data_IF_669426511723
#
_entry.id   IF_669426511723
#
_cell.length_a   1.000
_cell.length_b   1.000
_cell.length_c   1.000
_cell.angle_alpha   90.00
_cell.angle_beta   90.00
_cell.angle_gamma   90.00
#
_symmetry.space_group_name_H-M   'P 1'
#
loop_
_entity.id
_entity.type
_entity.pdbx_description
1 polymer ?
#
# COMPACT_ATOMS: atom_id res chain seq x y z
N UNK A 1 2.73 12.72 -6.25
CA UNK A 1 4.46 12.60 -6.50
C UNK A 1 3.91 11.52 -7.33
N UNK A 2 3.11 10.43 -6.97
CA UNK A 2 2.83 9.13 -8.16
C UNK A 2 1.97 9.61 -8.93
N UNK A 3 2.17 9.48 -10.28
CA UNK A 3 1.76 10.37 -11.46
C UNK A 3 0.75 9.13 -12.40
N UNK A 4 0.26 9.05 -12.46
CA UNK A 4 -0.78 8.52 -14.01
C UNK A 4 0.28 7.79 -14.98
N UNK A 5 -0.03 6.43 -15.18
CA UNK A 5 1.24 5.97 -15.92
C UNK A 5 2.09 4.93 -14.76
N UNK A 6 2.12 5.65 -13.83
CA UNK A 6 3.69 4.92 -13.19
C UNK A 6 2.44 3.48 -12.19
N UNK A 7 3.84 2.70 -12.28
CA UNK A 7 3.18 1.48 -11.58
C UNK A 7 3.64 1.33 -10.03
N UNK A 8 2.46 0.65 -9.17
CA UNK A 8 2.96 0.44 -7.97
C UNK A 8 2.99 -1.32 -7.99
N UNK A 9 4.22 -1.93 -6.79
CA UNK A 9 4.69 -2.91 -6.72
C UNK A 9 4.96 -3.03 -4.85
N UNK A 10 3.67 -3.61 -4.05
CA UNK A 10 3.23 -2.81 -2.86
C UNK A 10 3.14 -4.62 -2.09
N UNK A 11 2.36 -4.21 -0.99
CA UNK A 11 2.24 -5.34 0.07
C UNK A 11 0.83 -4.43 0.82
N UNK A 12 0.69 -5.73 1.66
CA UNK A 12 -0.66 -5.44 2.46
C UNK A 12 -0.60 -4.35 3.55
N UNK A 13 0.60 -3.74 3.49
CA UNK A 13 -0.02 -2.52 4.31
C UNK A 13 -0.20 -1.35 3.76
N UNK A 14 -0.61 -1.37 2.62
CA UNK A 14 -0.54 -0.25 1.47
C UNK A 14 -1.70 0.60 1.32
N UNK A 15 -2.86 -0.47 2.08
CA UNK A 15 -4.32 0.81 2.12
C UNK A 15 -4.43 2.17 2.30
N UNK A 16 -3.61 3.06 3.16
CA UNK A 16 -3.57 4.30 2.97
C UNK A 16 -3.20 4.76 1.64
N UNK A 17 -2.20 4.14 1.29
CA UNK A 17 -1.20 4.65 0.08
C UNK A 17 -2.45 4.94 -0.86
N UNK A 18 -3.20 3.43 -1.43
CA UNK A 18 -4.01 3.23 -2.21
C UNK A 18 -5.54 3.85 -2.18
N UNK A 19 -5.87 4.60 -1.40
CA UNK A 19 -6.93 5.32 -0.17
C UNK A 19 -6.24 6.72 -1.46
N UNK A 20 -4.95 7.25 -1.06
CA UNK A 20 -4.93 8.43 -0.78
C UNK A 20 -4.70 8.70 -2.46
N UNK A 21 -4.67 7.70 -3.14
CA UNK A 21 -4.18 8.24 -5.03
C UNK A 21 -5.61 7.31 -5.36
N UNK A 22 -6.50 7.30 -4.53
CA UNK A 22 -8.21 7.56 -4.89
C UNK A 22 -8.15 5.80 -5.73
N UNK A 23 -7.95 4.68 -5.30
CA UNK A 23 -7.85 3.85 -5.89
C UNK A 23 -8.32 2.75 -5.59
N UNK A 24 -8.72 2.97 -3.95
CA UNK A 24 -9.67 2.20 -3.14
C UNK A 24 -10.39 2.91 -2.44
N UNK A 25 -11.57 2.67 -2.10
CA UNK A 25 -12.62 3.06 -1.22
C UNK A 25 -12.55 2.50 0.35
N UNK A 26 -13.04 3.43 1.36
CA UNK A 26 -13.25 2.80 2.53
C UNK A 26 -14.41 1.26 2.73
N UNK A 27 -15.01 1.63 1.80
CA UNK A 27 -16.43 0.82 1.43
C UNK A 27 -15.62 -0.67 1.02
N UNK A 28 -14.79 -0.88 -0.34
CA UNK A 28 -13.91 -1.76 -0.90
C UNK A 28 -13.11 -1.92 0.16
N UNK A 29 -12.30 -1.47 0.97
CA UNK A 29 -11.84 -1.86 1.64
C UNK A 29 -11.86 -3.07 2.50
N UNK A 30 -13.22 -2.46 3.40
CA UNK A 30 -14.12 -3.33 4.38
C UNK A 30 -14.90 -4.82 3.66
N UNK A 31 -15.26 -4.37 2.79
CA UNK A 31 -15.54 -5.52 1.03
C UNK A 31 -14.71 -6.99 1.29
N UNK A 32 -13.24 -6.05 1.05
CA UNK A 32 -12.15 -6.74 0.89
C UNK A 32 -12.18 -7.96 2.32
N UNK A 33 -12.13 -7.23 3.65
CA UNK A 33 -12.00 -7.90 4.43
C UNK A 33 -12.95 -8.61 5.00
N UNK A 34 -14.04 -8.58 4.39
CA UNK A 34 -15.30 -9.59 4.56
C UNK A 34 -15.41 -10.63 3.48
N UNK A 35 -14.75 -10.80 2.32
CA UNK A 35 -14.37 -11.70 1.51
C UNK A 35 -15.56 -11.24 0.25
N UNK A 36 -16.22 -10.27 0.25
CA UNK A 36 -17.47 -10.14 -0.76
C UNK A 36 -17.02 -10.31 -2.31
N UNK A 37 -17.80 -11.62 -2.77
CA UNK A 37 -17.61 -12.12 -4.20
C UNK A 37 -18.20 -11.23 -5.24
N UNK A 38 -19.13 -10.12 -4.91
CA UNK A 38 -19.14 -8.97 -5.48
C UNK A 38 -18.40 -8.18 -6.29
N UNK A 39 -17.81 -8.17 -7.73
CA UNK A 39 -16.90 -7.58 -8.00
C UNK A 39 -17.19 -5.49 -7.80
N UNK A 40 -18.28 -5.63 -7.99
CA UNK A 40 -18.65 -4.29 -8.10
C UNK A 40 -18.56 -3.69 -6.45
N UNK A 41 -18.53 -4.49 -5.54
CA UNK A 41 -18.55 -4.17 -4.39
C UNK A 41 -16.26 -4.39 -3.89
N UNK A 42 -16.47 -5.36 -4.34
CA UNK A 42 -14.58 -6.20 -4.25
C UNK A 42 -14.26 -6.47 -5.24
N UNK A 43 -13.85 -4.83 -6.20
CA UNK A 43 -13.07 -4.73 -6.86
C UNK A 43 -11.56 -5.79 -7.81
N UNK A 44 -11.12 -5.61 -6.23
CA UNK A 44 -9.89 -6.02 -6.41
C UNK A 44 -9.13 -7.36 -6.81
N UNK A 45 -9.91 -8.52 -6.24
CA UNK A 45 -10.14 -9.95 -6.05
C UNK A 45 -11.52 -10.60 -6.23
N UNK A 46 -12.82 -9.95 -6.26
CA UNK A 46 -13.85 -10.65 -6.01
C UNK A 46 -13.60 -11.36 -4.90
N UNK A 47 -13.43 -11.11 -3.36
CA UNK A 47 -13.12 -12.14 -2.22
C UNK A 47 -12.22 -13.41 -2.73
N UNK A 48 -11.45 -13.38 -3.58
CA UNK A 48 -10.72 -14.32 -4.07
C UNK A 48 -9.07 -14.44 -3.20
N UNK A 49 -9.16 -12.97 -2.75
CA UNK A 49 -7.47 -13.29 -1.99
C UNK A 49 -7.78 -12.42 -0.70
N UNK A 50 -6.93 -12.61 0.18
CA UNK A 50 -6.77 -12.33 1.41
C UNK A 50 -6.96 -10.88 1.56
N UNK A 51 -7.78 -10.19 2.66
CA UNK A 51 -7.95 -8.54 2.68
C UNK A 51 -6.70 -7.95 2.81
N UNK A 52 -6.71 -6.78 2.36
CA UNK A 52 -5.59 -5.92 1.86
C UNK A 52 -4.60 -6.20 1.16
N UNK A 53 -5.18 -6.85 0.25
CA UNK A 53 -4.47 -6.83 -1.14
C UNK A 53 -4.71 -6.23 -2.42
N UNK A 54 -4.14 -5.47 -2.71
CA UNK A 54 -4.52 -4.36 -3.93
C UNK A 54 -4.29 -4.56 -5.14
N UNK A 55 -5.20 -4.46 -6.04
CA UNK A 55 -4.66 -4.55 -7.78
C UNK A 55 -5.44 -3.37 -8.34
N UNK A 56 -5.01 -2.96 -9.37
CA UNK A 56 -5.69 -2.14 -10.53
C UNK A 56 -6.26 -3.28 -11.26
N UNK A 57 -7.41 -2.90 -12.16
CA UNK A 57 -7.68 -3.68 -13.57
C UNK A 57 -7.14 -3.25 -14.60
N UNK A 58 -6.22 -4.22 -15.40
CA UNK A 58 -5.71 -3.74 -16.65
C UNK A 58 -5.94 -3.68 -18.23
N UNK A 59 -7.04 -4.65 -17.98
CA UNK A 59 -7.95 -5.01 -19.20
C UNK A 59 -9.45 -4.65 -18.70
N UNK A 60 -10.10 -4.62 -20.06
CA UNK A 60 -11.29 -4.38 -20.83
C UNK A 60 -11.91 -5.79 -20.24
N UNK A 61 -13.14 -5.65 -20.58
CA UNK A 61 -14.34 -6.35 -20.46
C UNK A 61 -13.62 -7.44 -21.92
N UNK A 62 -13.49 -7.14 -22.72
CA UNK A 62 -13.33 -7.79 -24.38
C UNK A 62 -11.89 -8.33 -24.00
N UNK A 63 -11.26 -8.52 -22.83
CA UNK A 63 -9.55 -8.74 -22.96
C UNK A 63 -8.99 -7.85 -23.69
N UNK A 64 -9.05 -6.36 -24.04
CA UNK A 64 -8.03 -5.64 -24.48
C UNK A 64 -7.36 -4.66 -23.73
N UNK A 65 -6.00 -4.39 -23.70
CA UNK A 65 -5.45 -3.33 -22.48
C UNK A 65 -6.24 -2.15 -22.82
N UNK A 66 -6.62 -1.45 -21.34
CA UNK A 66 -7.11 -0.42 -21.16
C UNK A 66 -5.88 0.72 -20.90
N UNK A 67 -5.82 1.98 -21.68
CA UNK A 67 -5.02 3.23 -21.39
C UNK A 67 -4.48 3.01 -20.47
N UNK A 68 -3.34 1.99 -19.86
CA UNK A 68 -2.54 1.98 -19.04
C UNK A 68 -1.84 3.74 -18.22
N UNK A 69 -1.51 4.04 -19.65
CA UNK A 69 -0.75 6.21 -19.32
C UNK A 69 -1.68 7.04 -18.52
N UNK A 70 -3.16 6.55 -18.41
CA UNK A 70 -3.80 7.51 -17.99
C UNK A 70 -4.44 7.04 -16.51
N UNK A 71 -4.00 5.86 -16.03
CA UNK A 71 -4.65 5.51 -14.82
C UNK A 71 -2.99 5.61 -13.88
N UNK A 72 -3.62 5.20 -12.77
CA UNK A 72 -2.59 4.81 -11.80
C UNK A 72 -2.47 3.41 -11.96
N UNK A 73 -1.15 2.91 -11.92
CA UNK A 73 -1.54 1.13 -11.77
C UNK A 73 -0.46 1.04 -10.41
N UNK A 74 -1.31 -0.50 -10.06
CA UNK A 74 -0.63 -1.47 -8.92
C UNK A 74 -0.82 -2.22 -9.60
N UNK A 75 0.23 -3.19 -9.21
CA UNK A 75 0.07 -5.00 -9.65
C UNK A 75 -0.43 -5.59 -8.76
N UNK A 76 -1.09 -6.37 -8.48
CA UNK A 76 -1.26 -7.27 -7.70
C UNK A 76 -0.60 -7.76 -5.90
N UNK A 77 -1.16 -7.22 -5.28
CA UNK A 77 0.13 -7.16 -4.46
C UNK A 77 0.41 -9.10 -3.74
N UNK A 78 1.24 -9.23 -2.87
CA UNK A 78 1.67 -10.66 -2.34
C UNK A 78 1.80 -10.50 -1.18
N UNK A 79 1.71 -11.81 -0.58
CA UNK A 79 1.45 -12.22 0.92
C UNK A 79 3.15 -12.55 1.44
N UNK A 80 3.96 -13.17 0.39
CA UNK A 80 5.10 -13.43 0.96
C UNK A 80 6.42 -12.40 0.82
N UNK A 81 7.32 -12.34 2.10
CA UNK A 81 7.68 -11.06 2.55
C UNK A 81 8.60 -10.69 1.66
N UNK A 82 9.22 -9.40 0.88
CA UNK A 82 9.66 -9.20 -0.29
C UNK A 82 9.27 -9.25 -1.36
N UNK A 83 8.59 -10.85 -1.39
CA UNK A 83 8.02 -10.60 -2.96
C UNK A 83 7.55 -10.34 -3.73
N UNK A 84 7.62 -8.98 -3.62
CA UNK A 84 7.16 -7.71 -4.68
C UNK A 84 8.09 -7.00 -5.11
N UNK A 85 9.51 -6.99 -4.46
CA UNK A 85 10.54 -6.75 -5.41
C UNK A 85 10.85 -7.18 -6.65
N UNK A 86 10.78 -8.32 -6.67
CA UNK A 86 11.16 -8.59 -8.00
C UNK A 86 10.61 -8.17 -9.24
N UNK A 87 8.77 -8.53 -8.91
CA UNK A 87 8.28 -7.31 -9.84
C UNK A 87 8.12 -5.96 -9.93
N UNK A 88 8.51 -5.47 -9.07
CA UNK A 88 9.14 -3.89 -8.77
C UNK A 88 10.38 -3.66 -10.13
N UNK A 89 11.36 -4.30 -10.07
CA UNK A 89 12.48 -4.11 -10.77
C UNK A 89 12.15 -4.44 -12.65
N UNK A 90 11.06 -5.83 -12.51
CA UNK A 90 10.68 -5.81 -13.51
C UNK A 90 10.03 -4.64 -14.22
N UNK A 91 8.81 -4.08 -13.48
CA UNK A 91 7.96 -3.03 -13.72
C UNK A 91 9.63 -1.57 -14.32
N UNK A 92 9.84 -1.64 -13.54
CA UNK A 92 10.99 -0.94 -13.79
C UNK A 92 11.55 -0.73 -15.14
N UNK A 93 12.44 -1.90 -15.39
CA UNK A 93 13.11 -2.34 -16.21
C UNK A 93 12.57 -2.03 -17.63
N UNK A 94 10.27 -2.49 -17.48
CA UNK A 94 9.92 -2.32 -18.46
C UNK A 94 9.91 -0.85 -19.06
N UNK A 95 9.86 -0.09 -18.31
CA UNK A 95 9.76 2.00 -18.31
C UNK A 95 11.16 1.86 -18.59
N UNK A 96 12.73 1.30 -18.86
CA UNK A 96 13.27 1.86 -19.33
C UNK A 96 13.92 1.05 -20.85
N UNK A 97 12.85 0.16 -20.94
CA UNK A 97 13.13 -0.82 -22.59
C UNK A 97 12.07 0.24 -23.34
N UNK A 98 10.91 0.62 -22.70
CA UNK A 98 9.62 1.74 -23.68
C UNK A 98 10.93 3.02 -24.00
N UNK A 99 11.73 3.23 -23.20
CA UNK A 99 12.42 4.41 -23.83
C UNK A 99 13.53 4.07 -25.19
N UNK A 100 13.50 2.66 -25.40
CA UNK A 100 14.76 2.23 -26.19
C UNK A 100 14.56 1.51 -27.27
N UNK A 101 12.77 1.02 -27.47
CA UNK A 101 12.05 0.12 -28.09
C UNK A 101 11.16 0.97 -28.96
N UNK A 102 11.29 1.02 -30.32
CA UNK A 102 10.36 0.93 -31.30
C UNK A 102 9.22 -0.42 -31.37
N UNK A 103 8.01 0.00 -30.16
CA UNK A 103 7.18 -0.96 -30.13
C UNK A 103 5.75 -0.69 -30.69
N UNK A 104 5.01 -1.39 -31.14
CA UNK A 104 3.77 -0.88 -31.81
C UNK A 104 2.74 -0.92 -30.60
N UNK A 105 1.97 -0.28 -30.60
CA UNK A 105 1.11 -0.21 -28.98
C UNK A 105 1.62 0.43 -28.01
N UNK A 106 2.95 1.32 -27.60
CA UNK A 106 3.82 1.24 -26.42
C UNK A 106 2.73 2.57 -26.29
N UNK A 107 1.62 3.29 -26.70
CA UNK A 107 1.46 4.78 -26.28
C UNK A 107 0.24 4.34 -25.11
N UNK A 108 -0.40 2.83 -25.14
CA UNK A 108 -0.72 2.44 -23.71
C UNK A 108 -0.20 2.02 -22.93
N UNK A 109 0.88 1.73 -22.37
CA UNK A 109 1.61 1.37 -21.78
C UNK A 109 3.05 2.25 -21.54
N UNK A 110 3.19 3.52 -22.33
CA UNK A 110 4.66 3.94 -21.94
C UNK A 110 4.59 5.67 -22.41
N UNK A 111 4.86 6.41 -21.61
CA UNK A 111 4.61 7.96 -22.32
C UNK A 111 6.52 7.90 -22.28
N UNK A 112 6.98 7.42 -23.66
CA UNK A 112 8.38 7.70 -23.75
C UNK A 112 9.54 6.78 -22.58
N UNK A 113 8.85 5.85 -21.78
CA UNK A 113 9.68 5.17 -20.82
C UNK A 113 10.16 6.21 -19.68
N UNK A 114 9.04 7.01 -18.91
CA UNK A 114 8.90 8.42 -18.38
C UNK A 114 8.16 7.79 -17.16
N UNK A 115 7.74 6.40 -16.82
CA UNK A 115 6.96 5.97 -15.72
C UNK A 115 7.88 5.61 -14.69
N UNK A 116 8.11 5.94 -13.36
CA UNK A 116 8.72 5.21 -12.15
C UNK A 116 8.02 4.05 -11.61
N UNK A 117 8.68 2.76 -11.74
CA UNK A 117 8.39 2.14 -10.62
C UNK A 117 7.92 2.38 -9.53
N UNK A 118 6.87 2.26 -8.11
CA UNK A 118 7.48 2.62 -6.89
C UNK A 118 6.74 1.23 -5.86
N UNK A 119 7.38 0.93 -5.28
CA UNK A 119 7.92 0.15 -4.31
C UNK A 119 7.58 0.23 -2.95
N UNK A 120 6.90 -0.32 -1.80
CA UNK A 120 6.49 -0.17 -0.16
C UNK A 120 7.45 -1.38 0.08
N UNK A 121 8.32 -0.92 1.52
CA UNK A 121 8.49 -2.43 1.85
C UNK A 121 8.95 -1.80 3.86
N UNK A 122 8.68 -3.08 4.33
CA UNK A 122 9.09 -2.43 5.58
C UNK A 122 10.33 -3.11 5.88
N UNK A 123 10.94 -2.17 7.50
CA UNK A 123 12.41 -2.67 7.70
C UNK A 123 12.56 -3.87 8.16
N UNK A 124 11.49 -4.93 8.61
CA UNK A 124 12.16 -6.22 8.65
C UNK A 124 12.03 -7.08 7.38
N UNK A 125 11.53 -6.55 6.55
CA UNK A 125 11.24 -7.25 4.98
C UNK A 125 12.49 -7.05 4.31
N UNK A 126 13.29 -5.77 4.78
CA UNK A 126 14.92 -5.74 3.89
C UNK A 126 15.53 -7.09 4.16
N UNK A 127 15.36 -7.84 5.23
CA UNK A 127 16.56 -8.79 5.84
C UNK A 127 16.28 -9.60 4.93
N UNK A 128 15.14 -9.89 3.75
CA UNK A 128 14.98 -11.34 2.68
C UNK A 128 16.17 -10.73 1.90
N UNK A 129 16.61 -12.39 1.20
CA UNK A 129 17.65 -12.51 0.56
C UNK A 129 17.12 -11.52 -1.06
N UNK A 130 16.12 -11.65 -1.40
CA UNK A 130 15.47 -11.20 -2.48
C UNK A 130 15.52 -9.66 -2.67
N UNK A 131 15.47 -9.26 -1.60
CA UNK A 131 15.61 -7.60 -2.01
C UNK A 131 17.04 -7.04 -1.75
N UNK A 132 17.74 -7.41 -1.62
CA UNK A 132 19.41 -7.42 -1.87
C UNK A 132 20.08 -7.89 -3.47
N UNK A 133 19.32 -8.60 -3.96
CA UNK A 133 19.18 -9.34 -4.88
C UNK A 133 19.09 -8.25 -6.37
N UNK A 134 17.34 -7.80 -6.01
CA UNK A 134 17.02 -6.93 -6.93
C UNK A 134 17.29 -5.56 -6.62
N UNK A 135 18.41 -4.90 -5.61
CA UNK A 135 19.34 -3.84 -5.57
C UNK A 135 20.07 -3.94 -6.11
N UNK A 136 21.09 -5.03 -6.21
CA UNK A 136 22.12 -5.45 -7.03
C UNK A 136 21.77 -5.51 -8.34
N UNK A 137 20.56 -5.68 -8.99
CA UNK A 137 20.15 -5.69 -10.01
C UNK A 137 19.91 -4.21 -10.22
N UNK A 138 19.44 -3.70 -9.62
CA UNK A 138 18.53 -2.69 -10.22
C UNK A 138 19.97 -1.07 -10.11
N UNK A 139 20.85 -1.74 -9.36
CA UNK A 139 21.88 -0.62 -9.36
C UNK A 139 22.99 -1.06 -10.93
N UNK A 140 22.65 -2.06 -10.81
CA UNK A 140 23.89 -2.26 -12.15
C UNK A 140 22.91 -2.04 -13.78
N UNK A 141 21.51 -1.91 -13.57
CA UNK A 141 20.54 -1.87 -14.55
C UNK A 141 20.54 -0.15 -14.71
N UNK A 142 20.28 0.32 -13.57
CA UNK A 142 20.02 1.84 -13.48
C UNK A 142 18.75 1.80 -13.74
N UNK A 143 17.70 1.43 -13.43
CA UNK A 143 16.04 1.34 -13.69
C UNK A 143 15.29 2.88 -12.97
N UNK A 144 14.50 3.34 -13.53
CA UNK A 144 13.51 4.20 -13.18
C UNK A 144 12.84 3.28 -11.80
N UNK A 145 13.36 3.33 -10.68
CA UNK A 145 12.43 2.35 -9.55
C UNK A 145 13.01 3.71 -8.30
N UNK A 146 11.56 3.40 -7.58
CA UNK A 146 11.98 3.99 -5.92
C UNK A 146 11.09 3.29 -5.40
N UNK A 147 12.21 2.95 -4.52
CA UNK A 147 11.76 1.83 -3.01
C UNK A 147 11.39 2.67 -2.18
N UNK A 148 10.67 2.90 -1.37
CA UNK A 148 10.23 3.01 0.02
C UNK A 148 10.27 2.14 0.99
N UNK A 149 11.23 2.58 1.89
CA UNK A 149 11.64 1.88 3.17
C UNK A 149 10.87 2.49 4.46
N UNK A 150 9.61 1.52 4.92
CA UNK A 150 9.06 2.37 5.91
C UNK A 150 9.44 1.50 7.49
N UNK A 151 10.16 1.94 8.43
CA UNK A 151 11.29 1.89 9.52
C UNK A 151 10.32 2.51 11.21
N UNK A 152 10.06 1.85 11.48
CA UNK A 152 9.08 1.86 12.93
C UNK A 152 9.99 1.67 13.83
N UNK A 153 11.54 1.06 13.66
CA UNK A 153 12.84 0.33 14.50
C UNK A 153 12.35 -1.13 14.93
N UNK A 154 10.91 -1.81 14.14
CA UNK A 154 11.00 -2.92 14.96
C UNK A 154 10.44 -3.72 13.92
N UNK A 155 10.80 -5.17 13.85
CA UNK A 155 10.38 -6.35 12.77
C UNK A 155 9.41 -6.77 14.08
N UNK A 156 7.89 -6.75 13.80
CA UNK A 156 6.84 -7.17 14.51
C UNK A 156 7.21 -6.66 16.58
N UNK A 157 7.95 -7.43 16.80
CA UNK A 157 8.73 -7.54 18.37
C UNK A 157 10.19 -7.20 18.26
N UNK A 158 10.76 -7.23 17.47
CA UNK A 158 12.51 -7.46 17.44
C UNK A 158 13.17 -5.75 16.64
N UNK A 159 13.56 -5.77 17.94
CA UNK A 159 14.28 -4.27 17.58
C UNK A 159 15.21 -4.17 16.27
N UNK A 160 15.74 -2.92 15.69
CA UNK A 160 16.14 -3.12 14.34
C UNK A 160 18.11 -3.51 15.03
N UNK A 161 18.49 -3.39 15.88
CA UNK A 161 19.75 -3.41 17.01
C UNK A 161 19.83 -4.96 16.68
N UNK A 162 18.77 -6.02 16.77
CA UNK A 162 19.00 -7.24 16.77
C UNK A 162 18.89 -7.65 15.68
N UNK A 163 18.11 -7.45 14.69
CA UNK A 163 17.70 -7.44 13.07
C UNK A 163 18.63 -6.97 11.97
N UNK A 164 19.43 -5.70 12.52
CA UNK A 164 19.75 -4.86 10.89
C UNK A 164 21.67 -4.58 11.37
N UNK A 165 22.25 -4.64 10.80
CA UNK A 165 23.33 -4.51 10.76
C UNK A 165 23.29 -2.93 10.49
N UNK A 166 24.39 -2.11 11.21
CA UNK A 166 24.73 -0.94 11.65
C UNK A 166 23.34 -0.37 12.55
N UNK A 167 22.21 -1.27 12.90
CA UNK A 167 21.30 -0.45 12.99
C UNK A 167 20.09 0.22 12.25
N UNK A 168 20.79 0.67 11.22
CA UNK A 168 20.05 1.71 10.60
C UNK A 168 20.41 0.85 8.88
N UNK A 169 19.92 0.55 7.73
CA UNK A 169 19.06 0.23 6.32
C UNK A 169 20.00 0.97 5.62
N UNK A 170 19.48 2.63 5.53
CA UNK A 170 20.66 3.23 5.15
C UNK A 170 22.21 3.38 5.32
N UNK A 171 22.05 2.98 6.64
CA UNK A 171 23.91 2.53 6.56
C UNK A 171 24.54 0.95 6.04
N UNK A 172 23.48 0.53 6.45
CA UNK A 172 23.90 -1.17 6.07
C UNK A 172 23.64 -0.83 4.30
N UNK A 173 23.24 -0.12 3.45
CA UNK A 173 23.47 -0.12 2.36
C UNK A 173 24.14 0.94 1.54
N UNK A 174 25.10 1.60 2.67
CA UNK A 174 25.83 2.63 2.34
C UNK A 174 26.90 2.18 0.82
N UNK A 175 27.16 1.40 0.77
CA UNK A 175 28.06 0.68 -0.24
C UNK A 175 27.40 0.44 -1.34
N UNK A 176 26.10 0.38 -1.51
CA UNK A 176 24.90 0.78 -3.08
C UNK A 176 25.13 1.93 -3.09
N UNK A 177 25.31 3.45 -2.57
CA UNK A 177 25.23 4.40 -2.83
C UNK A 177 26.01 5.04 -3.88
N UNK A 178 25.41 5.81 -5.45
CA UNK A 178 26.43 6.02 -6.27
C UNK A 178 27.62 6.92 -5.80
N UNK A 179 28.04 6.59 -6.66
CA UNK A 179 29.51 6.94 -6.98
C UNK A 179 29.93 8.14 -8.29
N UNK A 180 30.85 8.26 -8.50
CA UNK A 180 31.15 9.12 -9.69
C UNK A 180 31.10 8.36 -10.71
N UNK A 181 31.20 6.58 -10.88
CA UNK A 181 31.23 5.81 -11.62
C UNK A 181 29.72 5.52 -12.34
N UNK A 182 28.45 6.24 -11.84
CA UNK A 182 27.39 6.69 -12.57
C UNK A 182 26.93 5.22 -12.40
N UNK A 183 27.35 4.28 -11.24
CA UNK A 183 26.12 3.01 -10.73
C UNK A 183 25.66 3.08 -9.69
N UNK A 184 25.03 2.41 -9.04
CA UNK A 184 24.26 2.39 -7.73
C UNK A 184 22.92 3.17 -7.43
N UNK A 185 22.94 3.16 -5.99
CA UNK A 185 21.66 4.11 -5.67
C UNK A 185 21.75 5.83 -5.59
N UNK A 186 20.73 6.27 -5.09
CA UNK A 186 20.59 7.62 -4.62
C UNK A 186 20.05 7.34 -3.46
N UNK A 187 20.41 7.47 -2.02
CA UNK A 187 19.48 6.90 -0.86
C UNK A 187 19.24 8.04 0.08
N UNK A 188 17.84 8.02 0.29
CA UNK A 188 17.65 9.25 1.00
C UNK A 188 17.01 9.26 2.55
N UNK A 189 17.41 9.71 3.20
CA UNK A 189 16.64 9.83 4.42
C UNK A 189 15.59 10.54 4.99
N UNK A 190 14.83 10.63 5.34
CA UNK A 190 13.50 11.20 5.92
C UNK A 190 13.07 10.86 7.29
N UNK A 191 12.46 11.86 8.20
CA UNK A 191 11.74 11.01 9.49
C UNK A 191 10.37 11.36 9.23
N UNK A 192 9.39 10.29 9.36
CA UNK A 192 7.97 9.83 9.16
C UNK A 192 7.25 10.96 9.37
N UNK A 193 7.71 11.53 10.31
CA UNK A 193 6.59 12.80 11.68
C UNK A 193 6.58 13.86 10.43
N UNK A 194 8.09 14.11 9.52
CA UNK A 194 8.50 15.26 8.44
C UNK A 194 7.96 15.44 7.83
N UNK A 195 6.43 15.79 7.17
CA UNK A 195 5.65 16.04 6.83
C UNK A 195 6.16 17.02 5.21
N UNK A 196 6.88 17.93 5.60
CA UNK A 196 7.13 19.05 4.62
C UNK A 196 8.37 18.61 3.80
N UNK A 197 9.36 17.72 4.30
CA UNK A 197 10.63 16.78 4.13
C UNK A 197 10.17 15.64 3.56
N UNK A 198 9.10 15.18 3.77
CA UNK A 198 8.57 13.56 3.24
C UNK A 198 8.34 14.10 1.79
N UNK A 199 7.16 15.07 1.70
CA UNK A 199 7.00 15.70 -0.07
C UNK A 199 7.92 16.01 -0.50
N UNK A 200 9.46 17.08 -0.20
CA UNK A 200 10.19 17.10 -0.59
C UNK A 200 11.48 16.50 -1.25
N UNK A 201 11.30 15.19 -0.23
CA UNK A 201 12.31 14.18 -0.23
C UNK A 201 11.55 13.09 -1.46
N UNK A 202 10.42 13.01 -1.66
CA UNK A 202 9.74 12.02 -2.71
C UNK A 202 9.75 12.29 -3.86
N UNK A 203 9.35 14.10 -3.99
CA UNK A 203 9.65 14.68 -5.09
C UNK A 203 10.77 14.99 -5.87
N UNK A 204 11.97 14.95 -5.12
CA UNK A 204 13.39 14.49 -5.53
C UNK A 204 13.49 13.19 -6.10
N UNK A 205 13.14 11.89 -5.69
CA UNK A 205 13.18 11.00 -5.70
C UNK A 205 12.79 10.64 -7.07
N UNK A 206 11.22 11.15 -6.96
CA UNK A 206 10.44 11.55 -8.17
C UNK A 206 11.07 11.94 -9.72
N UNK A 207 11.57 12.80 -9.72
CA UNK A 207 12.14 13.65 -9.98
C UNK A 207 13.91 13.00 -10.88
N UNK A 208 14.61 12.75 -10.02
CA UNK A 208 15.99 11.93 -10.02
C UNK A 208 15.35 10.70 -10.90
N UNK A 209 14.01 9.94 -10.92
CA UNK A 209 14.29 8.63 -11.23
C UNK A 209 14.27 8.48 -12.68
N UNK A 210 12.96 9.48 -12.68
CA UNK A 210 12.25 9.54 -13.76
C UNK A 210 13.05 9.86 -14.94
N UNK A 211 13.46 11.17 -14.90
CA UNK A 211 14.53 11.64 -16.10
C UNK A 211 15.42 11.00 -16.18
N UNK A 212 16.20 10.55 -14.91
CA UNK A 212 17.99 9.90 -15.24
C UNK A 212 17.64 8.33 -15.57
N UNK A 213 16.53 7.38 -14.90
CA UNK A 213 16.52 6.37 -14.82
C UNK A 213 17.45 5.73 -13.65
N UNK A 214 17.55 7.11 -12.13
CA UNK A 214 18.48 6.31 -11.26
C UNK A 214 17.35 5.57 -9.94
N UNK A 215 18.17 4.63 -9.52
CA UNK A 215 17.27 4.01 -8.69
C UNK A 215 17.25 4.33 -7.61
N UNK A 216 16.55 4.83 -6.72
CA UNK A 216 16.38 5.32 -5.32
C UNK A 216 15.98 4.82 -3.90
N UNK A 217 16.20 5.07 -3.19
CA UNK A 217 15.97 4.33 -2.03
C UNK A 217 15.13 5.50 -1.13
N UNK A 218 14.12 5.54 -0.58
CA UNK A 218 13.95 6.25 0.28
C UNK A 218 13.55 5.91 1.53
N UNK A 219 14.75 5.96 2.74
CA UNK A 219 14.22 5.25 4.11
C UNK A 219 13.37 6.54 4.59
N UNK A 220 12.57 6.21 5.08
CA UNK A 220 11.68 6.49 6.02
C UNK A 220 11.50 5.98 7.72
N UNK A 221 12.24 7.04 8.15
CA UNK A 221 12.82 6.60 9.46
C UNK A 221 11.88 7.38 10.52
N UNK A 222 12.05 6.60 12.16
CA UNK A 222 10.74 7.17 12.84
C UNK A 222 9.41 7.12 12.70
N UNK A 223 8.70 6.06 11.92
CA UNK A 223 8.03 5.95 11.70
C UNK A 223 7.22 5.02 13.31
N UNK A 224 5.72 5.56 13.42
CA UNK A 224 4.78 5.43 14.43
C UNK A 224 3.60 4.24 14.23
N UNK A 225 3.57 2.97 15.06
CA UNK A 225 2.52 1.91 15.40
C UNK A 225 2.17 2.04 16.46
N UNK A 226 1.02 3.31 16.66
CA UNK A 226 0.17 4.01 17.78
C UNK A 226 -1.02 2.22 18.44
N UNK A 227 -1.49 1.65 17.30
CA UNK A 227 -1.75 0.05 18.22
C UNK A 227 -1.17 -0.99 18.13
N UNK A 228 0.30 -0.83 17.59
CA UNK A 228 1.00 -2.24 17.49
C UNK A 228 0.98 -2.83 15.98
N UNK A 229 1.69 -3.61 15.66
CA UNK A 229 2.24 -4.00 14.77
C UNK A 229 0.99 -5.01 14.16
N UNK A 230 -0.21 -5.70 15.17
CA UNK A 230 -0.85 -6.80 14.91
C UNK A 230 -1.95 -6.57 16.07
N UNK A 231 -3.14 -6.73 15.76
CA UNK A 231 -3.93 -7.33 17.29
C UNK A 231 -4.11 -7.89 17.97
N UNK A 232 -3.00 -8.69 18.00
CA UNK A 232 -2.89 -10.03 18.50
C UNK A 232 -1.81 -9.97 19.42
N UNK A 233 -1.10 -9.00 19.50
CA UNK A 233 -0.13 -8.72 20.40
C UNK A 233 0.20 -7.50 20.78
N UNK A 234 0.02 -7.00 22.27
CA UNK A 234 -0.22 -5.59 23.13
C UNK A 234 1.48 -5.55 22.86
N UNK A 235 1.77 -4.10 22.00
CA UNK A 235 3.14 -3.74 21.85
C UNK A 235 3.78 -2.97 23.62
N UNK A 236 2.72 -3.13 24.49
CA UNK A 236 3.73 -2.69 25.72
C UNK A 236 4.14 -4.05 26.61
N UNK A 237 3.96 -4.84 25.68
CA UNK A 237 4.71 -6.44 25.95
C UNK A 237 6.45 -6.62 25.91
N UNK A 238 7.09 -5.43 24.95
CA UNK A 238 8.18 -5.42 24.28
C UNK A 238 8.68 -4.11 24.07
N UNK A 239 8.02 -3.35 23.78
CA UNK A 239 8.20 -2.01 24.25
C UNK A 239 8.35 -1.43 25.51
N UNK A 240 9.47 -0.30 25.48
CA UNK A 240 10.33 0.39 27.38
C UNK A 240 9.14 1.21 26.93
N UNK A 241 8.77 1.89 27.89
CA UNK A 241 7.72 2.85 28.86
C UNK A 241 7.88 4.53 27.90
N UNK A 242 9.14 4.45 27.84
CA UNK A 242 10.03 5.69 27.02
C UNK A 242 9.77 5.47 25.68
N UNK A 243 9.87 4.14 24.71
CA UNK A 243 9.31 4.10 23.60
C UNK A 243 8.24 4.65 23.44
N UNK A 244 7.27 3.60 23.98
CA UNK A 244 5.42 4.29 24.03
C UNK A 244 5.46 5.55 24.69
N UNK A 245 5.73 6.18 25.33
CA UNK A 245 5.65 7.36 25.56
C UNK A 245 6.48 8.26 24.09
N UNK A 246 7.68 8.17 23.70
CA UNK A 246 8.11 9.07 22.34
C UNK A 246 7.13 8.55 21.28
N UNK A 247 6.63 7.39 21.12
CA UNK A 247 5.29 6.88 19.83
C UNK A 247 4.79 8.01 20.03
N UNK A 248 3.94 8.30 21.31
CA UNK A 248 2.50 8.79 20.98
C UNK A 248 2.52 10.43 20.98
N UNK A 249 3.76 10.92 21.55
CA UNK A 249 4.40 12.32 21.17
C UNK A 249 4.96 12.43 19.93
N UNK A 250 5.07 11.73 19.25
CA UNK A 250 5.90 11.39 17.53
C UNK A 250 4.47 11.08 16.37
N UNK A 251 3.49 10.74 17.33
CA UNK A 251 2.45 10.14 16.44
C UNK A 251 2.49 11.17 14.44
N UNK A 252 3.08 10.49 13.68
CA UNK A 252 3.02 10.85 12.36
C UNK A 252 1.44 11.92 11.78
N UNK A 253 0.52 11.66 12.61
CA UNK A 253 -0.96 12.41 12.10
C UNK A 253 -0.95 13.28 13.12
N UNK A 254 -0.69 13.06 14.46
CA UNK A 254 -0.51 14.36 15.40
C UNK A 254 0.52 15.28 15.14
N UNK A 255 1.64 14.80 14.60
CA UNK A 255 2.94 16.12 14.08
C UNK A 255 2.39 16.69 12.42
N UNK A 256 1.66 15.91 12.01
CA UNK A 256 0.55 17.01 10.95
C UNK A 256 -0.26 17.61 11.20
N UNK A 257 -0.69 17.57 12.35
CA UNK A 257 -1.64 18.19 13.09
C UNK A 257 -1.20 19.73 13.80
N UNK A 258 -0.29 19.33 14.49
CA UNK A 258 0.58 20.72 14.92
C UNK A 258 1.05 21.24 13.73
N UNK A 259 1.65 20.63 12.62
CA UNK A 259 2.46 21.17 11.32
C UNK A 259 1.20 22.48 11.10
N UNK A 260 0.28 22.11 10.92
CA UNK A 260 -0.99 22.58 10.23
C UNK A 260 -1.25 23.90 10.62
N UNK A 261 -1.56 23.50 12.18
CA UNK A 261 -1.76 24.55 13.22
C UNK A 261 -0.48 25.41 13.50
N UNK A 262 0.56 25.30 13.35
CA UNK A 262 1.44 26.29 13.82
C UNK A 262 1.81 27.25 11.83
N UNK A 263 1.83 26.54 11.49
CA UNK A 263 1.04 27.15 9.99
C UNK A 263 -0.03 27.86 9.84
N UNK A 264 -0.56 28.05 10.32
CA UNK A 264 -1.78 28.38 10.28
C UNK A 264 -2.77 28.48 8.82
N UNK A 265 -2.90 26.97 8.41
CA UNK A 265 -3.32 26.52 7.36
C UNK A 265 -4.74 26.29 7.96
N UNK A 266 -5.27 25.67 9.12
CA UNK A 266 -6.44 25.68 9.88
C UNK A 266 -6.40 26.06 11.17
N UNK A 267 -7.66 26.03 11.82
CA UNK A 267 -7.95 26.50 12.95
C UNK A 267 -8.47 25.25 13.81
N UNK A 268 -8.30 24.70 14.71
CA UNK A 268 -8.35 23.59 15.51
C UNK A 268 -9.79 23.04 15.77
N UNK A 269 -11.20 23.82 15.51
CA UNK A 269 -12.52 23.36 15.30
C UNK A 269 -12.32 22.61 13.91
N UNK A 270 -11.64 23.34 12.69
CA UNK A 270 -11.97 22.52 11.36
C UNK A 270 -11.05 21.45 11.45
N UNK A 271 -10.08 21.12 12.40
CA UNK A 271 -9.43 19.74 12.04
C UNK A 271 -9.96 19.15 13.35
N UNK A 272 -11.20 19.08 14.19
CA UNK A 272 -11.97 18.82 14.65
C UNK A 272 -13.22 18.51 14.33
N UNK A 273 -13.44 18.77 13.52
CA UNK A 273 -14.60 18.53 12.38
C UNK A 273 -14.74 17.13 11.43
N UNK A 274 -13.34 17.70 10.60
CA UNK A 274 -12.77 16.54 9.75
C UNK A 274 -12.16 15.08 10.59
N UNK A 275 -11.76 15.14 11.67
CA UNK A 275 -11.50 13.98 12.68
C UNK A 275 -13.04 13.57 12.80
N UNK A 276 -13.92 13.91 13.34
CA UNK A 276 -14.93 13.20 13.74
C UNK A 276 -15.78 13.12 12.29
N UNK A 277 -15.89 13.63 11.35
CA UNK A 277 -16.84 13.24 10.22
C UNK A 277 -15.84 12.03 9.76
N UNK A 278 -14.61 12.39 9.49
CA UNK A 278 -13.69 10.91 9.15
C UNK A 278 -14.05 9.88 10.04
N UNK A 279 -14.43 9.60 11.28
CA UNK A 279 -14.80 8.35 12.17
C UNK A 279 -15.80 8.27 12.02
N UNK A 280 -17.06 9.26 11.24
CA UNK A 280 -18.43 8.34 11.12
C UNK A 280 -18.44 7.77 9.65
N UNK A 281 -17.51 8.57 8.88
CA UNK A 281 -17.12 7.81 7.50
C UNK A 281 -16.62 6.44 7.47
N UNK A 282 -15.65 5.99 8.22
CA UNK A 282 -15.19 4.90 8.43
C UNK A 282 -16.51 3.92 9.06
N UNK A 283 -17.31 4.39 9.78
CA UNK A 283 -18.04 3.86 10.96
C UNK A 283 -19.37 3.08 9.65
N UNK A 284 -19.65 4.11 8.84
CA UNK A 284 -20.78 4.09 8.22
C UNK A 284 -20.47 2.95 6.92
N UNK A 285 -18.78 3.46 6.07
CA UNK A 285 -18.40 2.44 5.52
C UNK A 285 -18.38 0.96 5.99
N UNK A 286 -17.87 0.71 7.26
CA UNK A 286 -17.78 -0.62 7.26
C UNK A 286 -19.26 -1.21 7.48
N UNK A 287 -20.39 -0.49 7.89
CA UNK A 287 -21.69 -0.71 8.26
C UNK A 287 -22.04 -1.34 7.03
N UNK A 288 -21.88 -0.51 5.64
CA UNK A 288 -22.20 -0.40 4.73
C UNK A 288 -21.63 -1.61 3.70
N UNK A 289 -20.82 -2.07 3.85
CA UNK A 289 -20.19 -3.32 3.12
C UNK A 289 -20.45 -4.38 3.76
N UNK A 290 -20.42 -4.47 5.21
CA UNK A 290 -21.02 -5.58 6.14
C UNK A 290 -22.32 -5.86 5.73
N UNK A 291 -23.31 -5.09 5.36
CA UNK A 291 -24.95 -5.54 4.44
C UNK A 291 -25.14 -5.30 3.35
N UNK A 292 -23.66 -5.10 2.53
CA UNK A 292 -23.83 -5.53 0.92
C UNK A 292 -23.24 -6.76 0.93
N UNK A 293 -22.68 -7.81 1.88
CA UNK A 293 -22.26 -8.53 2.11
C UNK A 293 -23.00 -9.70 2.53
N UNK A 294 -24.06 -9.19 3.62
CA UNK A 294 -25.31 -10.05 4.14
C UNK A 294 -26.73 -10.55 3.19
N UNK A 295 -26.56 -9.18 2.22
CA UNK A 295 -27.88 -9.43 1.70
C UNK A 295 -28.15 -10.07 0.78
N UNK A 296 -27.07 -11.16 -0.14
CA UNK A 296 -27.68 -12.51 -0.97
C UNK A 296 -28.08 -12.99 0.00
N UNK A 297 -27.05 -13.69 1.16
CA UNK A 297 -27.93 -14.11 2.12
C UNK A 297 -29.29 -14.16 2.66
N UNK A 298 -29.61 -13.02 2.97
CA UNK A 298 -30.79 -12.37 3.74
C UNK A 298 -31.60 -12.81 2.50
N UNK A 299 -31.82 -12.51 1.19
CA UNK A 299 -32.65 -12.47 0.39
C UNK A 299 -33.09 -14.18 -0.18
N UNK A 300 -31.92 -15.24 -0.04
CA UNK A 300 -32.24 -16.30 -0.34
C UNK A 300 -32.56 -17.11 1.14
N UNK A 301 -32.70 -16.67 2.13
CA UNK A 301 -33.33 -17.03 3.59
C UNK A 301 -34.32 -16.75 3.23
N UNK A 302 -35.19 -14.95 3.08
CA UNK A 302 -36.30 -14.94 2.26
C UNK A 302 -37.28 -15.37 1.96
N UNK A 303 -36.50 -15.98 0.33
CA UNK A 303 -37.56 -16.81 -0.64
C UNK A 303 -37.36 -18.24 0.02
N UNK A 304 -36.50 -19.02 0.73
CA UNK A 304 -36.82 -19.99 1.45
C UNK A 304 -37.77 -20.40 2.24
N UNK A 305 -37.83 -19.42 3.25
CA UNK A 305 -38.72 -19.44 4.49
C UNK A 305 -39.81 -19.66 3.77
N UNK A 306 -41.09 -19.28 2.49
CA UNK A 306 -42.28 -19.70 2.40
C UNK A 306 -42.40 -20.94 1.81
N UNK A 307 -41.23 -21.10 0.90
CA UNK A 307 -41.37 -22.63 0.69
C UNK A 307 -41.48 -23.61 1.24
N UNK A 308 -40.04 -23.56 2.75
CA UNK A 308 -40.33 -24.52 4.06
C UNK A 308 -41.77 -24.52 4.28
N UNK A 309 -42.42 -23.98 5.13
CA UNK A 309 -43.78 -23.36 5.18
C UNK A 309 -44.94 -23.99 4.24
N UNK A 310 -44.99 -23.88 3.20
CA UNK A 310 -45.72 -24.42 1.82
C UNK A 310 -45.92 -25.91 2.52
N UNK A 311 -44.67 -26.35 2.07
CA UNK A 311 -44.21 -27.45 2.49
C UNK A 311 -44.79 -28.35 3.63
N UNK A 312 -44.36 -27.68 4.66
CA UNK A 312 -44.89 -27.78 5.67
C UNK A 312 -46.49 -27.94 6.25
N UNK A 313 -46.71 -27.26 5.65
CA UNK A 313 -48.62 -27.18 5.46
C UNK A 313 -49.04 -28.13 4.53
N UNK A 314 -48.48 -28.73 3.51
CA UNK A 314 -48.56 -29.50 2.80
C UNK A 314 -48.64 -30.87 3.40
N UNK A 315 -47.36 -31.33 4.26
CA UNK A 315 -47.08 -32.37 4.85
C UNK A 315 -47.92 -32.89 6.30
N UNK A 316 -48.09 -31.89 7.16
CA UNK A 316 -49.42 -31.97 7.92
C UNK A 316 -51.02 -31.62 7.20
N UNK A 317 -51.03 -31.41 6.22
CA UNK A 317 -52.74 -31.76 6.05
C UNK A 317 -53.03 -33.09 5.20
N UNK A 318 -51.84 -33.80 4.83
CA UNK A 318 -51.59 -35.77 4.61
C UNK A 318 -51.37 -36.32 5.80
N UNK A 319 -51.26 -35.91 7.01
CA UNK A 319 -50.83 -36.84 7.93
C UNK A 319 -49.59 -37.22 7.68
N UNK A 320 -48.76 -37.06 7.25
CA UNK A 320 -47.33 -37.57 6.43
C UNK A 320 -46.10 -37.64 7.76
N UNK A 321 -46.19 -38.54 8.68
CA UNK A 321 -45.58 -38.52 9.91
C UNK A 321 -43.40 -38.48 9.27
#
# INVERSE_FOLDING_TARGET
VFQKGAFRSGYYRDQTFMMAINELTLKQLFSGLYANTDINEEPMSAGRQMGAHFSTVSLNEDGSWKDLINQRNSSSDVSCTGSQMPRLLGLAQASKLYRKLKTKNKNKFSVNGNEVAWGTIGNASTSEGVFFEVLNAAGVHQVPMVISIWDDDYGISVENKDQTIKQSISEALSGFQRNSKKDGFEILTVNGWDYPNLINTYQKANDISREKHIPIIVHVKELTQPIGHSTSGSHERYKSKERLDWEKKNDCNLKMREWILDNKIAIQSELEVIENDSKEIVKNAKKDAWQTYLNPIINSRKNLIPILNDLSEEFNKYNLD
#
